data_IF_247839482812
#
_entry.id   IF_247839482812
#
_cell.length_a   1.000
_cell.length_b   1.000
_cell.length_c   1.000
_cell.angle_alpha   90.00
_cell.angle_beta   90.00
_cell.angle_gamma   90.00
#
_symmetry.space_group_name_H-M   'P 1'
#
loop_
_entity.id
_entity.type
_entity.pdbx_description
1 polymer ?
#
# COMPACT_ATOMS: atom_id res chain seq x y z
N UNK A 1 -23.13 -32.37 -9.94
CA UNK A 1 -23.11 -31.98 -11.39
C UNK A 1 -21.83 -31.75 -12.69
N UNK A 2 -20.16 -32.45 -12.13
CA UNK A 2 -19.68 -32.48 -13.40
C UNK A 2 -19.87 -33.74 -13.68
N UNK A 3 -19.71 -34.60 -12.72
CA UNK A 3 -19.84 -36.10 -13.33
C UNK A 3 -21.69 -36.56 -14.06
N UNK A 4 -22.61 -35.73 -14.44
CA UNK A 4 -23.58 -36.01 -14.63
C UNK A 4 -23.46 -35.01 -16.11
N UNK A 5 -22.34 -33.96 -15.91
CA UNK A 5 -22.02 -33.40 -17.40
C UNK A 5 -21.20 -34.40 -18.19
N UNK A 6 -20.32 -35.16 -17.85
CA UNK A 6 -19.31 -36.03 -18.48
C UNK A 6 -20.33 -37.42 -19.60
N UNK A 7 -21.57 -37.20 -18.82
CA UNK A 7 -22.34 -38.84 -19.49
C UNK A 7 -23.45 -38.04 -20.57
N UNK A 8 -23.05 -37.04 -21.01
CA UNK A 8 -23.81 -36.54 -22.62
C UNK A 8 -23.22 -36.41 -23.61
N UNK A 9 -22.17 -35.96 -23.83
CA UNK A 9 -21.07 -35.39 -24.66
C UNK A 9 -20.67 -36.63 -25.41
N UNK A 10 -20.53 -37.81 -25.64
CA UNK A 10 -19.80 -38.68 -26.80
C UNK A 10 -19.65 -38.01 -28.29
N UNK A 11 -20.13 -37.45 -28.80
CA UNK A 11 -20.71 -37.05 -30.01
C UNK A 11 -20.77 -36.04 -30.81
N UNK A 12 -19.80 -34.86 -30.22
CA UNK A 12 -19.86 -33.60 -31.02
C UNK A 12 -18.77 -32.70 -30.15
N UNK A 13 -17.45 -33.30 -29.38
CA UNK A 13 -15.91 -32.48 -29.20
C UNK A 13 -15.63 -31.46 -29.95
N UNK A 14 -15.96 -30.62 -30.38
CA UNK A 14 -15.39 -29.78 -31.60
C UNK A 14 -13.63 -28.97 -31.48
N UNK A 15 -13.63 -28.64 -29.99
CA UNK A 15 -12.76 -28.05 -29.86
C UNK A 15 -12.10 -28.31 -27.90
N UNK A 16 -11.13 -28.66 -27.77
CA UNK A 16 -10.22 -29.08 -26.58
C UNK A 16 -9.44 -27.91 -26.00
N UNK A 17 -9.51 -27.47 -24.85
CA UNK A 17 -8.95 -26.21 -24.16
C UNK A 17 -8.41 -26.86 -22.97
N UNK A 18 -6.70 -25.99 -22.74
CA UNK A 18 -6.58 -26.29 -21.26
C UNK A 18 -5.61 -25.15 -21.02
N UNK A 19 -5.48 -24.62 -19.76
CA UNK A 19 -5.27 -23.60 -18.93
C UNK A 19 -4.28 -24.07 -18.55
N UNK A 20 -2.81 -23.28 -18.25
CA UNK A 20 -1.73 -23.58 -17.80
C UNK A 20 -1.38 -22.30 -17.44
N UNK A 21 0.18 -22.63 -16.35
CA UNK A 21 0.52 -21.00 -15.49
C UNK A 21 1.95 -21.44 -15.04
N UNK A 22 2.55 -20.08 -15.13
CA UNK A 22 3.97 -19.95 -15.15
C UNK A 22 4.06 -19.09 -13.61
N UNK A 23 5.34 -18.05 -13.83
CA UNK A 23 5.93 -16.98 -12.93
C UNK A 23 4.14 -15.96 -13.33
N UNK A 24 3.52 -15.95 -12.16
CA UNK A 24 2.03 -15.67 -12.08
C UNK A 24 1.47 -15.44 -10.91
N UNK A 25 1.10 -14.56 -10.60
CA UNK A 25 -0.17 -14.56 -8.91
C UNK A 25 -1.45 -15.40 -9.56
N UNK A 26 -1.78 -15.92 -11.04
CA UNK A 26 -2.82 -16.77 -10.90
C UNK A 26 -4.48 -15.94 -10.78
N UNK A 27 -4.19 -14.26 -10.93
CA UNK A 27 -5.19 -13.82 -10.80
C UNK A 27 -6.14 -13.65 -12.00
N UNK A 28 -5.77 -13.82 -13.26
CA UNK A 28 -6.50 -14.41 -14.59
C UNK A 28 -7.08 -15.25 -14.34
N UNK A 29 -6.80 -16.56 -14.27
CA UNK A 29 -7.25 -18.15 -14.16
C UNK A 29 -8.47 -18.03 -12.81
N UNK A 30 -8.29 -17.51 -11.61
CA UNK A 30 -9.07 -16.86 -10.61
C UNK A 30 -10.43 -16.61 -10.71
N UNK A 31 -10.24 -15.08 -11.90
CA UNK A 31 -11.25 -14.45 -12.17
C UNK A 31 -11.75 -15.10 -13.49
N UNK A 32 -11.62 -16.11 -14.08
CA UNK A 32 -12.15 -17.21 -15.55
C UNK A 32 -12.86 -18.16 -14.24
N UNK A 33 -12.81 -18.84 -12.87
CA UNK A 33 -13.55 -19.51 -12.22
C UNK A 33 -14.47 -18.83 -12.10
N UNK A 34 -14.44 -17.83 -10.94
CA UNK A 34 -14.97 -16.98 -10.73
C UNK A 34 -16.45 -16.12 -11.16
N UNK A 35 -16.46 -16.36 -12.95
CA UNK A 35 -17.06 -15.82 -13.80
C UNK A 35 -17.20 -17.11 -14.51
N UNK A 36 -17.21 -18.13 -14.17
CA UNK A 36 -17.18 -19.05 -15.35
C UNK A 36 -18.31 -20.02 -15.63
N UNK A 37 -19.89 -19.26 -14.92
CA UNK A 37 -21.17 -19.27 -15.81
C UNK A 37 -20.55 -18.50 -17.29
N UNK A 38 -20.31 -17.35 -17.27
CA UNK A 38 -20.29 -17.20 -18.87
C UNK A 38 -19.38 -17.78 -20.01
N UNK A 39 -18.54 -18.82 -19.04
CA UNK A 39 -17.87 -19.19 -20.17
C UNK A 39 -18.58 -20.66 -20.45
N UNK A 40 -19.26 -21.23 -19.05
CA UNK A 40 -19.95 -22.44 -19.39
C UNK A 40 -20.85 -22.23 -20.62
N UNK A 41 -21.74 -20.98 -20.87
CA UNK A 41 -22.91 -20.87 -21.76
C UNK A 41 -22.10 -21.25 -22.98
N UNK A 42 -20.66 -20.75 -23.58
CA UNK A 42 -20.12 -20.71 -24.48
C UNK A 42 -19.38 -22.42 -24.68
N UNK A 43 -19.21 -22.96 -23.64
CA UNK A 43 -18.61 -23.97 -23.60
C UNK A 43 -19.86 -25.51 -24.30
N UNK A 44 -20.94 -24.92 -23.79
CA UNK A 44 -22.34 -25.44 -23.79
C UNK A 44 -22.64 -25.81 -25.71
N UNK A 45 -22.39 -24.06 -26.17
CA UNK A 45 -23.07 -23.47 -27.30
C UNK A 45 -22.27 -23.99 -28.70
N UNK A 46 -20.86 -24.14 -28.80
CA UNK A 46 -19.94 -24.94 -29.16
C UNK A 46 -19.16 -25.94 -29.14
N UNK A 47 -19.60 -26.39 -28.08
CA UNK A 47 -19.12 -28.10 -28.09
C UNK A 47 -17.17 -28.03 -27.50
N UNK A 48 -17.17 -27.31 -26.41
CA UNK A 48 -15.93 -26.53 -26.25
C UNK A 48 -15.37 -27.44 -24.92
N UNK A 49 -14.78 -28.71 -24.93
CA UNK A 49 -14.16 -29.23 -23.55
C UNK A 49 -13.51 -28.44 -23.33
N UNK A 50 -12.66 -28.42 -21.32
CA UNK A 50 -11.95 -27.95 -20.79
C UNK A 50 -11.24 -29.33 -20.35
N UNK A 51 -10.21 -29.43 -21.06
CA UNK A 51 -9.55 -31.13 -20.72
C UNK A 51 -8.42 -30.61 -19.73
N UNK A 52 -8.00 -29.09 -19.13
CA UNK A 52 -6.86 -29.16 -18.68
C UNK A 52 -7.39 -27.89 -17.62
N UNK A 53 -7.93 -27.40 -16.27
CA UNK A 53 -7.78 -26.38 -15.39
C UNK A 53 -7.82 -26.72 -13.85
N UNK A 54 -6.58 -26.82 -13.52
CA UNK A 54 -6.63 -27.03 -12.55
C UNK A 54 -7.44 -26.46 -10.97
N UNK A 55 -7.66 -25.20 -11.17
CA UNK A 55 -8.47 -24.76 -10.24
C UNK A 55 -10.24 -25.67 -10.30
N UNK A 56 -10.56 -25.84 -11.50
CA UNK A 56 -11.74 -26.52 -11.14
C UNK A 56 -11.73 -28.10 -11.31
N UNK A 57 -10.38 -28.31 -10.69
CA UNK A 57 -10.36 -29.63 -10.12
C UNK A 57 -9.97 -30.73 -11.62
N UNK A 58 -9.88 -30.14 -12.62
CA UNK A 58 -9.92 -30.98 -13.81
C UNK A 58 -8.24 -31.18 -14.35
N UNK A 59 -7.81 -32.13 -14.04
CA UNK A 59 -5.81 -32.15 -13.98
C UNK A 59 -5.47 -33.16 -15.03
N UNK A 60 -6.64 -33.66 -16.05
CA UNK A 60 -5.86 -34.35 -17.51
C UNK A 60 -5.18 -33.55 -18.89
N UNK A 61 -3.79 -34.24 -18.74
CA UNK A 61 -3.39 -33.85 -19.77
C UNK A 61 -3.16 -33.99 -20.96
N UNK A 62 -4.47 -34.52 -21.34
CA UNK A 62 -4.67 -35.47 -22.91
C UNK A 62 -4.78 -34.29 -23.84
N UNK A 63 -4.82 -34.69 -25.53
CA UNK A 63 -4.59 -33.85 -26.13
C UNK A 63 -5.44 -32.52 -26.09
N UNK A 64 -5.09 -31.50 -26.79
CA UNK A 64 -5.93 -30.64 -27.17
C UNK A 64 -5.79 -29.19 -28.04
N UNK A 65 -6.75 -28.75 -28.38
CA UNK A 65 -6.68 -28.01 -29.18
C UNK A 65 -6.30 -26.54 -29.31
N UNK A 66 -6.76 -25.79 -28.09
CA UNK A 66 -6.13 -24.48 -27.45
C UNK A 66 -5.31 -24.46 -26.37
N UNK A 67 -4.11 -24.06 -25.62
CA UNK A 67 -3.37 -23.77 -24.94
C UNK A 67 -3.93 -21.97 -24.49
N UNK A 68 -4.06 -21.96 -23.21
CA UNK A 68 -4.30 -21.07 -22.76
C UNK A 68 -3.04 -20.35 -21.73
N UNK A 69 -1.88 -19.93 -21.76
CA UNK A 69 -0.88 -19.89 -20.53
C UNK A 69 -0.80 -18.52 -20.11
N UNK A 70 -1.32 -18.56 -18.75
CA UNK A 70 -0.89 -17.29 -18.38
C UNK A 70 0.33 -17.33 -17.24
N UNK A 71 1.27 -15.80 -17.06
CA UNK A 71 2.35 -15.35 -16.40
C UNK A 71 3.29 -15.56 -17.36
N UNK A 72 4.73 -14.83 -16.55
CA UNK A 72 5.83 -14.79 -16.76
C UNK A 72 6.22 -16.20 -17.15
N UNK A 73 7.08 -16.62 -18.62
CA UNK A 73 8.28 -17.93 -18.61
C UNK A 73 9.52 -17.35 -17.98
N UNK A 74 9.87 -18.68 -17.32
CA UNK A 74 11.07 -18.36 -16.70
C UNK A 74 12.06 -18.90 -17.57
N UNK A 75 13.20 -19.00 -17.05
CA UNK A 75 14.66 -19.93 -17.96
C UNK A 75 14.07 -21.68 -17.18
N UNK A 76 13.55 -21.97 -16.21
CA UNK A 76 13.38 -23.23 -16.02
C UNK A 76 11.70 -23.32 -16.75
N UNK A 77 11.15 -22.88 -17.19
CA UNK A 77 10.30 -23.10 -18.01
C UNK A 77 10.12 -23.41 -19.42
N UNK A 78 10.91 -22.48 -19.77
CA UNK A 78 11.52 -22.68 -21.21
C UNK A 78 10.66 -24.20 -22.20
N UNK A 79 11.69 -25.22 -21.77
CA UNK A 79 10.82 -26.66 -22.11
C UNK A 79 9.84 -26.68 -22.58
N UNK A 80 9.10 -26.58 -20.75
CA UNK A 80 7.55 -27.26 -20.77
C UNK A 80 6.60 -26.32 -21.87
N UNK A 81 6.89 -24.97 -21.85
CA UNK A 81 6.52 -24.70 -22.87
C UNK A 81 6.23 -24.39 -24.17
N UNK A 82 7.59 -24.87 -25.21
CA UNK A 82 7.54 -25.22 -25.88
C UNK A 82 7.50 -26.66 -26.17
N UNK A 83 6.71 -27.65 -25.16
CA UNK A 83 6.55 -29.02 -25.23
C UNK A 83 4.79 -28.60 -25.48
N UNK A 84 4.24 -27.69 -24.45
CA UNK A 84 3.06 -27.50 -24.52
C UNK A 84 2.83 -26.49 -26.11
N UNK A 85 3.57 -25.68 -26.53
CA UNK A 85 2.94 -25.06 -28.04
C UNK A 85 3.16 -26.29 -29.17
N UNK A 86 3.86 -27.03 -29.24
CA UNK A 86 3.97 -28.33 -29.93
C UNK A 86 2.79 -29.38 -30.10
N UNK A 87 1.81 -29.47 -28.86
CA UNK A 87 0.96 -30.03 -29.18
C UNK A 87 -0.36 -29.12 -29.05
N UNK A 88 -0.38 -27.53 -29.29
CA UNK A 88 -1.59 -26.67 -29.24
C UNK A 88 -1.55 -26.37 -30.60
N UNK A 89 -2.84 -26.42 -31.42
CA UNK A 89 -2.99 -25.80 -32.84
C UNK A 89 -2.99 -24.40 -32.60
N UNK A 90 -3.39 -23.89 -31.26
CA UNK A 90 -3.41 -22.23 -31.33
C UNK A 90 -3.23 -22.36 -29.50
N UNK A 91 -1.85 -21.25 -29.61
CA UNK A 91 -1.44 -20.53 -28.26
C UNK A 91 -1.81 -19.00 -27.79
N UNK A 92 -2.79 -19.06 -27.10
CA UNK A 92 -3.33 -17.90 -26.61
C UNK A 92 -2.72 -17.49 -24.81
N UNK A 93 -1.88 -16.26 -25.25
CA UNK A 93 -1.43 -15.66 -23.88
C UNK A 93 -2.47 -14.88 -22.96
N UNK A 94 -2.32 -15.24 -22.09
CA UNK A 94 -3.60 -14.94 -21.16
C UNK A 94 -3.02 -14.14 -19.80
N UNK A 95 -3.17 -12.97 -19.98
CA UNK A 95 -2.74 -11.85 -19.32
C UNK A 95 -1.42 -10.84 -19.17
N UNK A 96 -1.35 -9.77 -18.57
CA UNK A 96 -0.39 -8.35 -18.91
C UNK A 96 0.83 -9.45 -18.82
N UNK A 97 0.88 -10.41 -17.29
CA UNK A 97 1.91 -11.24 -17.60
C UNK A 97 2.93 -11.90 -18.42
N UNK A 98 1.86 -12.70 -19.14
CA UNK A 98 2.21 -13.62 -20.40
C UNK A 98 2.53 -12.53 -21.64
N UNK A 99 2.24 -11.62 -21.89
CA UNK A 99 1.88 -10.89 -22.63
C UNK A 99 3.35 -10.11 -22.68
N UNK A 100 3.42 -9.37 -21.30
CA UNK A 100 4.23 -8.15 -21.04
C UNK A 100 5.80 -8.85 -20.49
N UNK A 101 5.86 -10.00 -19.84
CA UNK A 101 6.81 -10.49 -18.72
C UNK A 101 6.63 -10.07 -17.20
N UNK A 102 5.43 -9.24 -17.33
CA UNK A 102 4.97 -8.38 -15.90
C UNK A 102 6.40 -8.50 -15.26
N UNK A 103 6.47 -8.50 -13.32
CA UNK A 103 7.29 -8.16 -12.52
C UNK A 103 8.66 -8.48 -12.55
N UNK A 104 8.18 -9.72 -12.66
CA UNK A 104 9.40 -10.80 -13.66
C UNK A 104 10.35 -10.13 -14.34
N UNK A 105 10.17 -9.90 -15.49
CA UNK A 105 11.11 -8.39 -16.30
C UNK A 105 11.31 -7.63 -15.95
N UNK A 106 11.20 -6.87 -14.98
CA UNK A 106 11.49 -5.45 -14.37
C UNK A 106 13.02 -5.16 -13.94
N UNK A 107 13.74 -6.00 -13.65
CA UNK A 107 14.93 -6.08 -13.46
C UNK A 107 15.89 -5.97 -14.47
N UNK A 108 15.39 -6.55 -16.04
CA UNK A 108 16.18 -6.65 -16.73
C UNK A 108 15.80 -5.19 -17.43
N UNK A 109 14.74 -4.84 -17.51
CA UNK A 109 14.04 -3.51 -18.31
C UNK A 109 14.66 -2.09 -17.60
N UNK A 110 15.62 -2.21 -16.27
CA UNK A 110 15.24 -1.35 -15.59
C UNK A 110 16.82 -0.83 -15.40
N UNK A 111 18.05 -1.90 -16.03
CA UNK A 111 19.44 -1.99 -15.48
C UNK A 111 19.44 -2.08 -14.03
N UNK A 112 18.64 -2.94 -13.04
CA UNK A 112 18.65 -3.02 -11.95
C UNK A 112 20.01 -4.46 -12.45
N UNK A 113 21.07 -4.12 -11.34
CA UNK A 113 21.72 -5.42 -11.20
C UNK A 113 21.94 -6.45 -10.88
N UNK A 114 20.77 -7.52 -12.08
CA UNK A 114 19.78 -8.57 -12.54
C UNK A 114 21.30 -9.62 -11.54
N UNK A 115 22.24 -9.77 -11.13
CA UNK A 115 22.97 -10.69 -10.24
C UNK A 115 22.67 -10.78 -8.31
N UNK A 116 22.13 -9.35 -8.63
CA UNK A 116 21.94 -9.47 -7.03
C UNK A 116 20.41 -9.96 -6.48
N UNK A 117 19.78 -9.95 -7.43
CA UNK A 117 18.50 -10.88 -7.84
C UNK A 117 18.59 -12.34 -8.23
N UNK A 118 19.19 -12.54 -8.81
CA UNK A 118 19.77 -13.86 -9.35
C UNK A 118 20.70 -14.98 -8.20
N UNK A 119 21.04 -14.52 -7.11
CA UNK A 119 22.09 -14.35 -6.29
C UNK A 119 20.86 -14.59 -5.12
N UNK A 120 19.85 -13.90 -4.92
CA UNK A 120 18.56 -14.08 -3.95
C UNK A 120 17.66 -15.00 -4.10
N UNK A 121 17.86 -15.82 -5.36
CA UNK A 121 17.01 -17.25 -6.50
C UNK A 121 15.57 -16.46 -7.28
N UNK A 122 15.84 -15.24 -7.47
CA UNK A 122 14.85 -15.34 -8.68
C UNK A 122 15.43 -15.38 -9.43
N UNK A 123 14.28 -16.04 -10.67
CA UNK A 123 14.68 -16.29 -11.76
C UNK A 123 13.95 -15.15 -12.85
N UNK A 124 14.70 -15.06 -13.90
CA UNK A 124 14.27 -13.82 -14.86
C UNK A 124 12.93 -14.88 -15.65
N UNK A 125 12.03 -13.70 -15.84
CA UNK A 125 11.08 -14.12 -16.41
C UNK A 125 10.98 -13.34 -18.08
N UNK A 126 10.27 -13.88 -18.72
CA UNK A 126 10.02 -13.80 -20.21
C UNK A 126 9.09 -13.57 -20.57
N UNK A 127 8.16 -12.09 -21.50
CA UNK A 127 7.06 -12.89 -22.25
C UNK A 127 7.01 -14.14 -22.74
N UNK A 128 6.07 -14.64 -22.74
CA UNK A 128 5.48 -15.73 -23.52
C UNK A 128 6.18 -15.80 -25.48
N UNK A 129 5.81 -14.83 -25.69
CA UNK A 129 6.19 -14.47 -27.47
C UNK A 129 7.71 -14.39 -27.62
N UNK A 130 8.62 -14.56 -27.16
CA UNK A 130 9.99 -14.38 -26.84
C UNK A 130 10.33 -15.65 -26.86
N UNK A 131 9.87 -16.93 -26.28
CA UNK A 131 9.79 -18.28 -26.38
C UNK A 131 8.89 -19.39 -27.13
N UNK A 132 8.28 -18.77 -27.71
CA UNK A 132 7.27 -19.39 -28.14
C UNK A 132 6.67 -18.57 -29.58
N UNK A 133 5.62 -19.23 -30.45
CA UNK A 133 4.92 -18.06 -31.76
C UNK A 133 3.74 -18.62 -30.73
N UNK A 134 2.61 -17.40 -29.78
CA UNK A 134 1.97 -17.40 -29.90
C UNK A 134 0.85 -16.19 -31.24
N UNK A 135 -0.33 -16.95 -30.96
CA UNK A 135 -1.41 -16.88 -32.12
C UNK A 135 -2.19 -15.93 -31.25
N UNK A 136 -2.31 -15.74 -29.97
CA UNK A 136 -3.81 -14.39 -29.93
C UNK A 136 -3.06 -13.91 -28.65
N UNK A 137 -3.67 -12.98 -28.21
CA UNK A 137 -3.53 -12.54 -26.58
C UNK A 137 -4.84 -12.01 -26.16
N UNK A 138 -4.93 -12.29 -24.72
CA UNK A 138 -6.08 -11.71 -24.31
C UNK A 138 -5.51 -10.77 -22.66
N UNK A 139 -5.71 -9.40 -23.29
CA UNK A 139 -4.97 -8.95 -22.32
C UNK A 139 -5.63 -8.28 -21.32
N UNK A 140 -4.95 -7.29 -20.30
CA UNK A 140 -5.28 -7.22 -18.83
C UNK A 140 -4.64 -8.03 -17.25
N UNK A 141 -5.00 -7.26 -16.16
CA UNK A 141 -4.51 -7.69 -15.24
C UNK A 141 -5.39 -7.24 -13.86
N UNK A 142 -6.20 -8.12 -13.53
CA UNK A 142 -6.27 -9.44 -14.36
C UNK A 142 -6.84 -9.45 -15.87
N UNK A 143 -6.95 -10.83 -16.63
CA UNK A 143 -7.73 -10.43 -18.03
C UNK A 143 -8.75 -10.36 -18.29
N UNK A 144 -9.35 -10.14 -19.41
CA UNK A 144 -11.01 -10.08 -19.28
C UNK A 144 -12.01 -11.65 -19.68
N UNK A 145 -12.78 -11.65 -19.04
CA UNK A 145 -13.73 -12.82 -19.17
C UNK A 145 -14.00 -13.05 -20.56
N UNK A 146 -14.76 -11.67 -20.91
CA UNK A 146 -15.23 -11.54 -22.25
C UNK A 146 -14.38 -11.70 -23.55
N UNK A 147 -13.40 -11.05 -23.28
CA UNK A 147 -12.76 -11.01 -24.71
C UNK A 147 -11.52 -12.69 -24.73
N UNK A 148 -11.97 -13.19 -23.71
CA UNK A 148 -11.38 -14.52 -23.92
C UNK A 148 -12.53 -15.58 -24.19
N UNK A 149 -13.66 -15.17 -24.04
CA UNK A 149 -15.09 -15.59 -24.43
C UNK A 149 -15.17 -15.41 -26.12
N UNK A 150 -15.06 -14.38 -26.66
CA UNK A 150 -14.54 -13.74 -27.89
C UNK A 150 -13.70 -14.65 -28.73
N UNK A 151 -12.35 -14.75 -28.05
CA UNK A 151 -11.20 -15.44 -28.91
C UNK A 151 -11.80 -16.98 -28.91
N UNK A 152 -12.18 -17.48 -28.07
CA UNK A 152 -12.88 -18.71 -28.08
C UNK A 152 -13.96 -19.08 -28.93
N UNK A 153 -14.81 -18.03 -28.92
CA UNK A 153 -16.02 -18.37 -29.65
C UNK A 153 -15.27 -18.03 -31.31
N UNK A 154 -14.61 -16.85 -31.56
CA UNK A 154 -13.79 -17.38 -33.05
C UNK A 154 -13.41 -18.38 -33.52
N UNK A 155 -12.35 -19.06 -33.01
CA UNK A 155 -11.49 -20.21 -32.69
C UNK A 155 -12.69 -21.43 -33.06
N UNK A 156 -13.69 -21.07 -32.48
CA UNK A 156 -14.82 -22.16 -32.62
C UNK A 156 -15.32 -22.47 -33.89
N UNK A 157 -16.17 -21.07 -34.26
CA UNK A 157 -16.70 -20.79 -35.37
C UNK A 157 -15.57 -20.84 -36.57
N UNK A 158 -14.53 -20.22 -36.98
CA UNK A 158 -13.96 -19.97 -37.82
C UNK A 158 -13.04 -21.23 -37.88
N UNK A 159 -12.00 -21.68 -37.21
CA UNK A 159 -11.08 -22.30 -36.94
C UNK A 159 -9.75 -21.79 -37.00
N UNK A 160 -9.79 -19.95 -36.99
CA UNK A 160 -8.73 -19.09 -36.90
C UNK A 160 -8.87 -18.05 -35.92
N UNK A 161 -8.12 -17.03 -36.00
CA UNK A 161 -7.93 -16.53 -34.86
C UNK A 161 -7.44 -14.90 -35.46
N UNK A 162 -8.13 -13.72 -35.44
CA UNK A 162 -7.78 -12.78 -35.98
C UNK A 162 -6.79 -12.02 -34.99
N UNK A 163 -5.85 -11.45 -35.78
CA UNK A 163 -4.71 -10.15 -35.19
C UNK A 163 -4.96 -8.94 -35.04
N UNK A 164 -6.09 -8.81 -34.23
CA UNK A 164 -6.35 -7.08 -33.67
C UNK A 164 -5.43 -6.74 -32.11
N UNK A 165 -4.69 -5.68 -33.27
CA UNK A 165 -4.21 -4.86 -31.98
C UNK A 165 -5.22 -4.19 -31.24
N UNK A 166 -6.04 -4.86 -29.91
CA UNK A 166 -6.79 -4.03 -29.19
C UNK A 166 -6.16 -3.21 -28.27
N UNK A 167 -6.89 -1.76 -28.23
CA UNK A 167 -7.05 -0.96 -26.30
C UNK A 167 -7.50 -2.23 -25.38
N UNK A 168 -6.88 -2.54 -24.73
CA UNK A 168 -7.58 -3.54 -23.66
C UNK A 168 -8.09 -2.00 -22.47
N UNK A 169 -9.24 -2.69 -22.35
CA UNK A 169 -10.28 -2.15 -20.74
C UNK A 169 -9.22 -2.32 -19.61
N UNK A 170 -8.95 -1.21 -18.98
CA UNK A 170 -8.50 -1.82 -17.46
C UNK A 170 -9.83 -2.08 -16.41
N UNK A 171 -9.96 -3.39 -16.17
CA UNK A 171 -11.28 -3.68 -16.05
C UNK A 171 -10.97 -3.45 -14.28
N UNK A 172 -10.33 -2.61 -13.75
CA UNK A 172 -10.58 -2.64 -11.95
C UNK A 172 -11.54 -1.33 -11.98
N UNK A 173 -12.88 -1.73 -11.94
CA UNK A 173 -14.00 -1.01 -12.05
C UNK A 173 -14.87 -1.48 -10.28
N UNK A 174 -13.70 -0.59 -9.74
CA UNK A 174 -14.13 -0.76 -8.08
C UNK A 174 -13.57 0.75 -7.45
N UNK A 175 -13.77 1.90 -7.95
CA UNK A 175 -13.43 3.31 -7.18
C UNK A 175 -14.64 2.97 -6.33
N UNK A 176 -13.86 2.98 -4.85
CA UNK A 176 -14.56 3.29 -3.94
C UNK A 176 -13.67 4.05 -2.70
N UNK A 177 -14.25 5.38 -2.99
CA UNK A 177 -13.17 6.52 -2.68
C UNK A 177 -13.66 6.64 -0.82
N UNK A 178 -13.55 6.52 0.02
CA UNK A 178 -13.79 6.87 1.40
C UNK A 178 -12.98 7.95 2.04
N UNK A 179 -13.86 9.05 2.49
CA UNK A 179 -12.88 10.11 2.79
C UNK A 179 -13.62 10.71 3.99
N UNK A 180 -12.91 10.91 5.25
CA UNK A 180 -13.75 11.70 6.63
C UNK A 180 -12.54 12.71 6.72
N UNK A 181 -12.18 13.83 5.53
CA UNK A 181 -11.68 15.13 5.73
C UNK A 181 -10.33 14.76 5.94
N UNK A 182 -10.03 13.87 7.49
CA UNK A 182 -9.09 13.40 7.87
C UNK A 182 -7.77 12.38 7.17
N UNK A 183 -8.52 11.19 6.69
CA UNK A 183 -7.94 10.60 5.76
C UNK A 183 -8.41 9.92 4.86
N UNK A 184 -8.27 10.01 3.52
CA UNK A 184 -8.73 9.25 2.39
C UNK A 184 -8.24 8.19 1.47
N UNK A 185 -9.12 6.84 1.44
CA UNK A 185 -8.64 5.48 1.01
C UNK A 185 -9.37 6.05 -0.68
N UNK A 186 -8.50 5.82 -1.47
CA UNK A 186 -8.76 5.33 -2.85
C UNK A 186 -8.71 4.23 -3.19
N UNK A 187 -9.70 3.28 -3.74
CA UNK A 187 -9.08 2.22 -3.84
C UNK A 187 -8.88 1.47 -5.65
N UNK A 188 -9.04 2.77 -6.41
CA UNK A 188 -8.80 2.79 -7.61
C UNK A 188 -7.27 2.58 -7.58
N UNK A 189 -6.49 3.45 -6.76
CA UNK A 189 -4.94 3.15 -6.49
C UNK A 189 -4.67 2.04 -5.97
N UNK A 190 -5.38 1.22 -5.00
CA UNK A 190 -5.29 0.43 -4.46
C UNK A 190 -4.50 -0.82 -4.52
N UNK A 191 -3.27 -1.36 -4.60
CA UNK A 191 -2.69 -2.96 -5.19
C UNK A 191 -3.36 -4.28 -4.39
N UNK A 192 -4.16 -3.63 -3.16
CA UNK A 192 -4.36 -4.55 -2.37
C UNK A 192 -3.23 -5.52 -1.90
N UNK A 193 -2.70 -5.02 -1.31
CA UNK A 193 -1.21 -5.43 -0.35
C UNK A 193 -1.20 -5.96 1.16
N UNK A 194 -2.34 -5.13 1.32
CA UNK A 194 -2.49 -5.61 3.26
C UNK A 194 -1.42 -5.24 3.68
N UNK A 195 -0.62 -3.96 3.94
CA UNK A 195 0.46 -3.55 4.67
C UNK A 195 -0.52 -2.73 5.51
N UNK A 196 -1.44 -1.83 5.27
CA UNK A 196 -2.36 -0.79 5.35
C UNK A 196 -2.72 -1.46 6.76
N UNK A 197 -3.47 -2.82 6.58
CA UNK A 197 -4.54 -4.06 7.65
C UNK A 197 -3.71 -4.37 8.39
N UNK A 198 -2.05 -4.90 8.10
CA UNK A 198 -1.33 -5.56 9.17
C UNK A 198 -0.82 -4.03 10.36
N UNK A 199 -0.49 -3.04 9.60
CA UNK A 199 0.16 -2.43 10.91
C UNK A 199 -1.10 -1.65 11.44
N UNK A 200 -2.11 -1.27 10.75
CA UNK A 200 -3.52 -1.25 11.91
C UNK A 200 -3.98 -2.29 13.10
N UNK A 201 -3.61 -3.44 12.71
CA UNK A 201 -3.65 -4.97 13.83
C UNK A 201 -2.50 -4.18 14.22
N UNK A 202 -1.15 -4.32 14.12
CA UNK A 202 -0.26 -4.45 14.99
C UNK A 202 -0.08 -2.96 15.90
N UNK A 203 -1.16 -2.42 15.74
CA UNK A 203 -1.26 -1.02 16.94
C UNK A 203 -2.75 -0.90 17.44
N UNK A 204 -3.20 -1.90 17.45
CA UNK A 204 -4.60 -2.14 18.07
C UNK A 204 -5.83 -1.64 17.10
N UNK A 205 -5.67 -0.73 16.60
CA UNK A 205 -6.76 -0.35 15.69
C UNK A 205 -7.92 -1.21 15.13
N UNK A 206 -7.16 -2.01 14.21
CA UNK A 206 -7.87 -2.75 13.50
C UNK A 206 -9.08 -1.99 12.50
N UNK A 207 -9.27 -1.02 11.63
CA UNK A 207 -10.19 -0.17 11.43
C UNK A 207 -10.23 -0.59 9.93
N UNK A 208 -9.20 -1.13 8.75
CA UNK A 208 -9.02 -2.14 7.57
C UNK A 208 -9.29 -3.41 7.51
N UNK A 209 -9.54 -4.02 6.87
CA UNK A 209 -10.13 -5.28 6.49
C UNK A 209 -10.10 -5.39 4.68
N UNK A 210 -9.67 -6.51 3.92
CA UNK A 210 -10.49 -6.53 2.72
C UNK A 210 -11.70 -7.50 2.72
N UNK A 211 -12.57 -6.66 1.66
CA UNK A 211 -13.58 -6.79 1.40
C UNK A 211 -13.82 -7.63 0.03
N UNK A 212 -15.08 -8.43 -0.43
CA UNK A 212 -15.48 -9.27 -1.31
C UNK A 212 -14.30 -10.28 -1.81
N UNK A 213 -14.31 -10.84 -2.80
CA UNK A 213 -13.24 -11.53 -3.09
C UNK A 213 -12.61 -11.80 -4.84
N UNK A 214 -12.03 -12.73 -5.14
CA UNK A 214 -11.02 -12.48 -6.63
C UNK A 214 -10.68 -11.02 -7.04
N UNK A 215 -11.11 -10.64 -8.24
CA UNK A 215 -11.00 -9.57 -8.54
C UNK A 215 -11.27 -8.15 -8.23
N UNK A 216 -12.59 -7.90 -7.39
CA UNK A 216 -13.56 -7.07 -6.64
C UNK A 216 -12.40 -7.00 -5.31
N UNK A 217 -11.71 -8.10 -4.92
CA UNK A 217 -11.26 -7.38 -3.43
C UNK A 217 -10.77 -5.92 -3.55
N UNK A 218 -11.07 -5.09 -1.64
CA UNK A 218 -10.56 -3.77 -1.82
C UNK A 218 -10.69 -3.81 -0.92
N UNK A 219 -9.27 -2.92 -0.40
CA UNK A 219 -9.42 -2.78 1.37
C UNK A 219 -10.31 -1.63 1.99
N UNK A 220 -11.06 -1.71 2.43
CA UNK A 220 -11.76 -0.74 2.89
C UNK A 220 -12.17 -0.95 4.79
N UNK A 221 -13.22 0.16 5.13
CA UNK A 221 -13.02 0.10 6.50
C UNK A 221 -14.64 -1.19 6.86
N UNK A 222 -14.78 -2.02 7.87
CA UNK A 222 -15.70 -2.78 8.30
C UNK A 222 -17.43 -2.07 7.50
N UNK A 223 -18.18 -2.61 7.13
CA UNK A 223 -19.25 -2.68 6.14
C UNK A 223 -19.02 -0.78 5.72
N UNK A 224 -18.30 -0.09 5.14
CA UNK A 224 -17.81 0.50 4.42
C UNK A 224 -18.13 2.13 5.15
N UNK A 225 -18.31 1.74 6.41
CA UNK A 225 -18.25 3.38 7.18
C UNK A 225 -17.29 4.33 7.37
N UNK A 226 -17.08 5.01 8.13
CA UNK A 226 -16.54 5.84 7.71
C UNK A 226 -15.20 5.66 8.87
N UNK A 227 -13.91 5.96 8.59
CA UNK A 227 -12.69 5.74 9.09
C UNK A 227 -12.96 6.18 11.05
N UNK A 228 -13.52 7.11 11.44
CA UNK A 228 -13.68 7.37 12.83
C UNK A 228 -14.84 6.24 13.55
N UNK A 229 -16.50 6.17 12.71
CA UNK A 229 -16.98 5.24 13.00
C UNK A 229 -16.35 4.00 12.84
N UNK A 230 -15.53 3.43 12.48
CA UNK A 230 -14.69 1.97 12.33
C UNK A 230 -13.24 2.01 13.57
N UNK A 231 -13.03 2.95 14.29
CA UNK A 231 -12.67 3.22 15.46
C UNK A 231 -10.78 3.71 14.96
N UNK A 232 -11.09 4.59 14.29
CA UNK A 232 -10.14 5.22 13.67
C UNK A 232 -9.48 5.89 14.87
N UNK A 233 -7.83 5.28 15.40
CA UNK A 233 -7.49 6.63 16.29
C UNK A 233 -6.62 7.89 15.80
N UNK A 234 -6.51 7.76 13.92
CA UNK A 234 -6.30 8.59 13.46
C UNK A 234 -4.54 8.85 13.42
N UNK A 235 -3.93 7.98 13.96
CA UNK A 235 -2.20 8.04 13.56
C UNK A 235 -1.66 7.88 12.40
N UNK A 236 -2.76 7.65 11.30
CA UNK A 236 -1.67 8.13 9.91
C UNK A 236 -0.65 7.12 9.43
N UNK A 237 -0.05 5.76 10.45
CA UNK A 237 0.32 4.69 9.60
C UNK A 237 -0.24 4.14 8.73
N UNK A 238 -1.00 3.88 8.17
CA UNK A 238 -1.52 3.35 7.03
C UNK A 238 -1.17 4.21 5.37
N UNK A 239 -1.45 5.67 5.48
CA UNK A 239 -0.87 6.90 4.92
C UNK A 239 0.16 6.47 4.34
N UNK A 240 1.28 6.40 5.71
CA UNK A 240 2.52 6.46 5.33
C UNK A 240 2.93 5.57 4.71
N UNK A 241 2.69 4.04 5.31
CA UNK A 241 3.05 3.14 4.15
C UNK A 241 2.39 2.26 3.52
N UNK A 242 1.71 3.30 2.96
CA UNK A 242 0.59 3.20 1.79
C UNK A 242 2.03 3.32 0.04
N UNK A 243 2.16 2.18 -0.38
CA UNK A 243 3.11 2.08 -1.88
C UNK A 243 2.73 2.20 -2.71
N UNK A 244 1.46 3.31 -2.80
CA UNK A 244 1.05 3.75 -3.97
C UNK A 244 -0.14 5.15 -4.12
N UNK A 245 0.27 5.27 -2.68
CA UNK A 245 -0.78 6.73 -2.02
C UNK A 245 -2.46 6.75 -2.27
N UNK A 246 -2.61 5.29 -2.08
CA UNK A 246 -4.12 4.94 -2.21
C UNK A 246 -4.64 4.98 -0.91
N UNK A 247 -4.20 5.19 0.19
CA UNK A 247 -4.41 6.28 1.70
C UNK A 247 -3.52 7.18 1.52
N UNK A 248 -4.18 8.57 1.79
CA UNK A 248 -3.67 9.89 2.45
C UNK A 248 -4.09 10.60 3.38
N UNK A 249 -3.55 11.48 4.14
CA UNK A 249 -3.80 12.09 4.97
C UNK A 249 -4.43 13.28 4.57
N UNK A 250 -4.40 14.31 5.54
CA UNK A 250 -5.22 15.87 4.87
C UNK A 250 -3.99 16.82 4.81
N UNK A 251 -3.80 17.17 3.53
CA UNK A 251 -3.08 17.91 3.03
C UNK A 251 -3.01 19.12 3.02
N UNK A 252 -2.07 19.88 4.21
CA UNK A 252 -2.08 21.71 4.67
C UNK A 252 -1.02 22.30 3.81
N UNK A 253 -0.22 21.47 2.46
CA UNK A 253 1.16 21.78 2.10
C UNK A 253 0.57 23.42 1.57
N UNK A 254 -0.67 23.55 0.84
CA UNK A 254 -0.50 24.95 -0.05
C UNK A 254 -0.62 26.13 1.58
N UNK A 255 -1.76 25.90 2.41
CA UNK A 255 -2.03 26.37 3.32
C UNK A 255 -0.84 27.36 4.07
N UNK A 256 0.01 26.22 4.39
CA UNK A 256 1.80 26.00 5.26
C UNK A 256 2.10 27.40 4.20
N UNK A 257 2.19 26.99 2.99
CA UNK A 257 3.16 27.83 1.95
C UNK A 257 2.49 29.44 1.92
N UNK A 258 1.08 29.28 2.29
CA UNK A 258 0.49 30.66 1.76
C UNK A 258 0.99 31.11 3.10
N UNK A 259 0.99 30.91 4.08
CA UNK A 259 1.21 30.89 5.71
C UNK A 259 2.72 31.70 5.63
N UNK A 260 3.53 31.15 5.03
CA UNK A 260 4.62 31.52 4.79
C UNK A 260 5.24 32.21 3.91
N UNK A 261 4.90 32.46 2.54
CA UNK A 261 4.84 33.83 1.60
C UNK A 261 4.02 34.85 2.43
N UNK A 262 3.18 34.81 3.05
CA UNK A 262 3.10 36.02 3.84
C UNK A 262 3.92 36.46 5.21
N UNK A 263 5.08 35.84 5.54
CA UNK A 263 6.13 36.02 6.33
C UNK A 263 5.53 35.55 8.03
N UNK A 264 4.62 34.47 8.02
CA UNK A 264 4.26 34.15 9.35
C UNK A 264 5.46 33.17 10.07
N UNK A 265 5.07 32.99 10.89
CA UNK A 265 5.79 32.05 12.06
C UNK A 265 5.63 30.39 11.90
N UNK A 266 6.63 29.36 12.09
CA UNK A 266 6.92 28.36 12.13
C UNK A 266 6.92 28.07 13.56
N UNK A 267 6.98 27.09 13.94
CA UNK A 267 6.94 26.37 15.57
C UNK A 267 7.18 24.73 14.90
N UNK A 268 8.63 24.49 15.40
CA UNK A 268 8.81 22.93 14.93
C UNK A 268 9.64 22.23 15.87
N UNK A 269 8.76 21.09 16.30
CA UNK A 269 9.22 20.14 17.45
C UNK A 269 10.80 19.84 16.76
N UNK A 270 11.17 19.21 18.16
CA UNK A 270 12.69 19.24 17.84
C UNK A 270 12.87 17.60 17.44
N UNK A 271 12.33 16.74 17.59
CA UNK A 271 12.10 15.76 16.61
C UNK A 271 12.52 15.50 15.25
N UNK A 272 11.54 16.70 14.15
CA UNK A 272 11.41 17.12 13.53
C UNK A 272 12.42 17.55 12.77
N UNK A 273 13.40 18.78 13.65
CA UNK A 273 14.65 19.10 13.22
C UNK A 273 15.70 17.90 12.59
N UNK A 274 15.78 17.14 13.77
CA UNK A 274 16.60 15.64 13.55
C UNK A 274 16.31 14.90 12.82
N UNK A 275 14.75 14.89 12.44
CA UNK A 275 14.29 13.72 11.30
C UNK A 275 14.45 14.44 9.97
N UNK A 276 14.49 16.33 9.48
CA UNK A 276 14.61 16.58 8.34
C UNK A 276 16.20 16.61 8.29
N UNK A 277 16.84 16.77 9.06
CA UNK A 277 18.35 16.90 8.50
C UNK A 277 19.07 16.06 8.29
N UNK A 278 18.48 14.23 8.87
CA UNK A 278 18.82 13.33 8.63
C UNK A 278 18.32 12.81 6.87
N UNK A 279 17.30 13.46 6.58
CA UNK A 279 16.50 12.90 5.46
C UNK A 279 17.01 14.20 4.37
N UNK A 280 17.54 15.01 4.36
CA UNK A 280 17.88 15.72 3.25
C UNK A 280 19.60 15.83 3.65
N UNK A 281 20.47 15.41 4.16
CA UNK A 281 21.74 15.00 4.04
C UNK A 281 22.29 16.55 4.71
N UNK A 282 21.71 17.22 5.99
CA UNK A 282 22.16 18.67 6.48
C UNK A 282 22.38 18.56 7.48
N UNK A 283 23.30 19.36 8.00
CA UNK A 283 23.41 19.62 9.68
C UNK A 283 22.11 19.96 10.27
N UNK A 284 21.84 19.79 11.37
CA UNK A 284 20.20 20.32 12.39
C UNK A 284 20.30 21.68 12.13
N UNK A 285 21.63 22.29 12.55
CA UNK A 285 21.50 23.64 12.51
C UNK A 285 21.24 24.29 11.02
N UNK A 286 20.88 23.93 9.86
CA UNK A 286 20.52 24.68 8.45
C UNK A 286 19.44 23.90 8.46
N UNK A 287 18.70 23.34 9.50
CA UNK A 287 16.97 23.37 9.03
C UNK A 287 16.19 24.96 9.29
N UNK A 288 16.73 25.86 10.15
CA UNK A 288 16.43 26.76 10.08
C UNK A 288 16.14 28.08 8.96
N UNK A 289 17.19 28.09 8.66
CA UNK A 289 17.68 28.68 7.04
C UNK A 289 16.78 27.92 6.14
N UNK A 290 16.75 26.65 6.12
CA UNK A 290 15.86 26.09 4.81
C UNK A 290 14.54 26.75 4.69
N UNK A 291 13.79 26.50 6.55
CA UNK A 291 12.62 26.96 6.57
C UNK A 291 12.59 28.60 6.28
N UNK A 292 13.51 29.51 6.57
CA UNK A 292 13.32 30.85 6.52
C UNK A 292 13.26 31.07 5.09
N UNK A 293 14.04 30.22 4.17
CA UNK A 293 14.18 29.81 2.87
C UNK A 293 12.54 29.74 2.00
N UNK A 294 11.92 28.93 2.54
CA UNK A 294 10.57 28.74 2.63
C UNK A 294 9.72 30.03 2.44
N UNK A 295 10.10 31.18 3.26
CA UNK A 295 9.16 32.43 3.57
C UNK A 295 9.03 32.49 4.68
N UNK A 296 9.05 31.68 5.86
CA UNK A 296 8.70 31.94 6.82
C UNK A 296 9.59 32.79 7.89
N UNK A 297 9.19 34.06 8.63
CA UNK A 297 10.16 35.25 9.08
C UNK A 297 10.67 34.62 10.37
N UNK A 298 10.00 33.49 11.32
CA UNK A 298 10.31 33.48 12.11
C UNK A 298 10.04 31.62 12.56
N UNK A 299 11.47 31.46 13.34
CA UNK A 299 11.57 29.84 13.30
C UNK A 299 11.34 29.34 14.61
N UNK A 300 11.05 29.00 15.55
CA UNK A 300 10.82 28.83 17.12
C UNK A 300 10.43 27.23 17.00
N UNK A 301 11.90 26.67 18.02
CA UNK A 301 11.84 25.33 17.96
C UNK A 301 11.13 24.80 19.58
N UNK A 302 10.51 23.91 19.38
CA UNK A 302 9.88 23.12 20.72
C UNK A 302 10.06 21.65 21.10
N UNK A 303 9.85 21.28 22.31
CA UNK A 303 10.58 20.38 22.93
C UNK A 303 8.84 19.70 23.58
N UNK A 304 7.77 18.76 22.90
CA UNK A 304 6.12 18.64 23.53
C UNK A 304 6.78 18.26 24.48
N UNK A 305 7.54 17.53 24.90
CA UNK A 305 7.79 16.62 26.41
C UNK A 305 7.81 17.67 27.63
N UNK A 306 8.58 18.89 27.35
CA UNK A 306 8.91 20.01 28.44
C UNK A 306 7.25 20.66 28.92
N UNK A 307 6.58 20.37 28.47
CA UNK A 307 4.95 20.85 28.66
C UNK A 307 4.59 19.92 29.71
N UNK A 308 4.89 18.50 29.79
CA UNK A 308 4.76 17.68 30.49
C UNK A 308 4.84 17.99 32.32
N UNK A 309 4.08 18.34 32.99
CA UNK A 309 3.57 18.59 34.54
C UNK A 309 4.43 17.10 34.95
N UNK A 310 5.57 17.16 35.66
CA UNK A 310 6.48 15.68 36.10
C UNK A 310 5.68 15.87 37.09
N UNK A 311 5.24 16.68 37.98
CA UNK A 311 4.70 16.56 39.02
C UNK A 311 3.33 15.53 39.27
N UNK A 312 2.43 15.22 38.62
CA UNK A 312 1.44 14.62 38.46
C UNK A 312 1.96 12.65 37.96
N UNK A 313 0.87 12.05 38.29
CA UNK A 313 0.28 10.64 38.10
C UNK A 313 -0.60 10.92 37.38
N UNK A 314 -0.16 9.94 36.69
CA UNK A 314 -1.00 9.57 34.97
C UNK A 314 -0.46 9.32 33.77
N UNK A 315 -1.40 8.77 32.73
CA UNK A 315 -0.62 8.46 31.66
C UNK A 315 -0.84 9.22 30.57
N UNK A 316 0.13 10.20 30.08
CA UNK A 316 0.05 11.36 28.93
C UNK A 316 0.26 10.76 27.68
N UNK A 317 -0.87 10.44 26.74
CA UNK A 317 -0.59 10.42 25.29
C UNK A 317 -0.31 11.54 24.57
N UNK A 318 0.85 10.94 23.74
CA UNK A 318 1.96 11.48 22.78
C UNK A 318 1.12 12.57 21.98
N UNK A 319 0.18 12.31 21.60
CA UNK A 319 -0.90 12.91 20.65
C UNK A 319 -2.53 12.70 20.34
N UNK A 320 -3.54 13.34 19.75
CA UNK A 320 -4.70 12.34 19.95
C UNK A 320 -4.87 11.15 19.61
N UNK A 321 -4.14 10.72 18.70
CA UNK A 321 -4.04 9.46 18.66
C UNK A 321 -3.73 8.02 20.05
N UNK A 322 -2.94 8.69 20.38
CA UNK A 322 -2.70 7.62 21.70
C UNK A 322 -3.95 8.16 22.85
N UNK A 323 -4.66 9.06 22.77
CA UNK A 323 -5.71 9.27 23.61
C UNK A 323 -6.92 8.61 23.08
N UNK A 324 -7.27 8.59 21.99
CA UNK A 324 -8.37 7.33 21.32
C UNK A 324 -8.06 5.88 21.99
N UNK A 325 -6.65 5.79 21.59
CA UNK A 325 -6.51 4.42 21.27
C UNK A 325 -6.78 3.92 23.43
N UNK A 326 -6.25 4.94 24.15
CA UNK A 326 -6.39 4.21 25.42
C UNK A 326 -7.63 4.42 25.38
N UNK A 327 -8.74 5.07 25.38
CA UNK A 327 -10.00 5.66 25.47
C UNK A 327 -10.52 4.22 24.71
N UNK A 328 -10.17 3.65 23.43
CA UNK A 328 -10.98 2.74 22.60
C UNK A 328 -10.54 1.06 23.00
N UNK A 329 -9.16 0.82 23.64
CA UNK A 329 -8.54 -0.31 23.61
C UNK A 329 -8.38 -0.64 25.05
N UNK A 330 -8.23 0.43 25.72
CA UNK A 330 -7.66 0.38 27.56
C UNK A 330 -9.06 0.97 28.32
N UNK A 331 -10.28 1.08 27.96
CA UNK A 331 -10.94 1.90 28.84
C UNK A 331 -10.43 2.15 29.82
N UNK A 332 -10.55 1.01 30.60
CA UNK A 332 -10.16 1.30 32.16
C UNK A 332 -9.06 2.05 32.49
N UNK A 333 -7.92 2.59 31.51
CA UNK A 333 -6.97 2.83 31.79
C UNK A 333 -7.62 5.05 31.30
N UNK A 334 -9.02 5.30 30.95
CA UNK A 334 -8.88 6.36 30.21
C UNK A 334 -8.91 7.44 31.66
N UNK A 335 -9.49 6.63 32.94
CA UNK A 335 -9.44 7.68 34.32
C UNK A 335 -8.07 8.02 34.82
N UNK A 336 -7.21 7.78 34.15
CA UNK A 336 -5.30 7.79 34.68
C UNK A 336 -5.21 8.80 33.02
N UNK A 337 -5.94 9.27 32.61
CA UNK A 337 -5.33 10.15 31.05
C UNK A 337 -4.95 11.68 31.38
N UNK A 338 -3.92 11.99 31.30
CA UNK A 338 -3.95 13.45 31.47
C UNK A 338 -3.80 14.03 29.95
N UNK A 339 -4.03 15.21 29.95
CA UNK A 339 -3.66 16.10 28.35
C UNK A 339 -2.24 16.20 28.09
N UNK A 340 -2.48 15.90 26.93
CA UNK A 340 -1.55 15.20 26.19
C UNK A 340 -1.01 16.89 25.46
N UNK A 341 0.73 16.93 25.26
CA UNK A 341 1.37 18.35 25.06
C UNK A 341 0.73 18.76 23.47
N UNK A 342 -0.08 19.72 23.63
CA UNK A 342 -1.00 20.45 22.36
C UNK A 342 -0.27 21.58 22.50
N UNK A 343 0.13 22.37 21.83
CA UNK A 343 0.64 24.15 21.35
C UNK A 343 0.14 24.75 21.26
N UNK A 344 -0.03 26.02 22.15
CA UNK A 344 -0.75 27.19 21.93
C UNK A 344 -0.45 27.54 20.71
N UNK A 345 -0.71 27.62 19.50
CA UNK A 345 -0.46 27.98 18.22
C UNK A 345 -1.89 29.05 17.65
N UNK A 346 -0.97 31.00 17.24
CA UNK A 346 -2.01 31.40 16.47
C UNK A 346 -2.21 31.53 15.27
N UNK A 347 -3.42 31.95 14.57
CA UNK A 347 -3.85 31.56 12.72
C UNK A 347 -2.49 31.96 12.01
N UNK A 348 -1.45 32.68 12.15
CA UNK A 348 -0.40 32.64 11.37
C UNK A 348 0.79 31.96 11.69
N UNK A 349 0.84 30.54 12.38
CA UNK A 349 1.71 29.72 12.70
C UNK A 349 1.40 28.22 11.73
N UNK A 350 2.42 28.02 11.21
CA UNK A 350 2.63 26.68 10.62
C UNK A 350 3.33 25.76 12.11
N UNK A 351 2.63 24.65 12.03
CA UNK A 351 3.66 23.69 13.09
C UNK A 351 4.28 22.91 12.46
N UNK A 352 5.17 22.26 12.47
CA UNK A 352 6.50 21.16 11.35
C UNK A 352 6.60 19.80 12.94
N UNK A 353 6.05 19.06 12.07
CA UNK A 353 6.19 17.98 13.67
C UNK A 353 6.40 16.50 12.73
N UNK A 354 6.79 15.35 13.25
CA UNK A 354 7.26 13.80 12.88
C UNK A 354 5.88 13.00 12.78
N UNK A 355 4.60 13.94 13.32
CA UNK A 355 3.36 12.51 13.65
C UNK A 355 1.60 13.57 12.81
N UNK A 356 1.60 12.70 12.37
CA UNK A 356 0.20 13.07 10.97
C UNK A 356 -0.75 13.30 12.16
N UNK A 357 -1.23 12.68 13.81
CA UNK A 357 -2.23 12.73 14.38
C UNK A 357 -2.37 14.51 14.75
N UNK A 358 -1.37 15.28 14.53
CA UNK A 358 -1.24 16.94 15.16
C UNK A 358 -2.05 17.51 14.01
N UNK A 359 -2.27 17.09 12.78
CA UNK A 359 -2.81 17.67 11.85
C UNK A 359 -4.29 17.77 12.77
N UNK A 360 -4.87 16.60 13.63
CA UNK A 360 -6.08 17.15 14.13
C UNK A 360 -6.23 18.46 14.81
N UNK A 361 -4.75 18.23 15.90
CA UNK A 361 -5.09 19.57 16.89
C UNK A 361 -5.04 21.07 16.22
N UNK A 362 -4.20 20.92 15.06
CA UNK A 362 -4.07 22.22 14.64
C UNK A 362 -3.96 22.03 13.04
N UNK A 363 -3.88 23.44 12.48
CA UNK A 363 -3.52 23.81 10.59
C UNK A 363 -3.21 25.02 10.85
N UNK A 364 -2.74 25.18 10.13
CA UNK A 364 -2.12 24.50 8.79
C UNK A 364 -1.03 23.70 9.54
N UNK A 365 -0.85 22.44 9.19
CA UNK A 365 0.76 21.28 9.89
C UNK A 365 1.34 20.96 8.81
N UNK A 366 2.43 21.11 8.90
CA UNK A 366 3.39 20.09 7.67
C UNK A 366 4.16 18.92 8.32
N UNK A 367 4.07 18.14 7.79
CA UNK A 367 4.73 16.76 8.37
C UNK A 367 6.43 16.98 7.91
N UNK A 368 6.87 16.36 8.40
CA UNK A 368 8.86 15.56 7.84
C UNK A 368 8.21 15.50 6.54
N UNK A 369 7.38 14.63 6.04
CA UNK A 369 7.56 13.81 4.57
C UNK A 369 7.32 14.62 3.75
N UNK A 370 6.29 15.99 3.95
CA UNK A 370 5.70 16.69 3.00
C UNK A 370 6.97 17.90 3.13
N UNK A 371 7.11 18.56 4.15
CA UNK A 371 8.24 19.21 4.00
C UNK A 371 9.43 19.17 3.12
N UNK A 372 10.06 17.87 3.75
CA UNK A 372 11.37 17.23 2.39
C UNK A 372 10.61 17.20 1.48
N UNK A 373 9.72 16.75 1.22
CA UNK A 373 9.50 16.81 -0.38
C UNK A 373 9.51 18.04 -1.46
N UNK A 374 8.70 19.05 -0.54
CA UNK A 374 8.72 20.55 -0.81
C UNK A 374 10.14 21.03 -1.13
N UNK A 375 10.98 20.62 -0.54
CA UNK A 375 12.67 20.93 -0.36
C UNK A 375 13.02 20.45 -1.65
N UNK A 376 12.91 19.12 -1.52
CA UNK A 376 13.44 18.37 -2.69
C UNK A 376 12.59 19.29 -4.02
N UNK A 377 11.62 19.56 -4.47
CA UNK A 377 10.73 19.87 -5.20
C UNK A 377 11.21 21.80 -5.42
N UNK A 378 11.87 22.44 -4.80
CA UNK A 378 12.00 23.33 -4.91
C UNK A 378 13.67 23.62 -5.32
N UNK A 379 13.90 22.31 -5.84
CA UNK A 379 15.21 22.64 -5.90
C UNK A 379 16.60 23.38 -4.94
N UNK A 380 16.13 23.29 -4.05
CA UNK A 380 17.11 24.13 -3.36
C UNK A 380 18.22 23.68 -2.74
N UNK A 381 19.54 24.57 -2.94
CA UNK A 381 21.12 24.06 -2.96
C UNK A 381 21.28 24.28 -1.70
N UNK A 382 21.20 22.44 -0.65
CA UNK A 382 21.41 22.64 0.52
C UNK A 382 22.52 22.57 1.38
N UNK A 383 23.47 22.76 0.07
CA UNK A 383 25.21 22.89 0.66
C UNK A 383 25.44 23.82 1.22
N UNK A 384 24.64 25.40 0.52
CA UNK A 384 25.00 26.66 1.04
C UNK A 384 24.21 26.97 1.91
N UNK A 385 23.77 26.32 2.72
CA UNK A 385 22.61 26.92 3.55
C UNK A 385 23.76 27.34 4.91
N UNK A 386 23.44 28.53 5.38
CA UNK A 386 23.97 28.50 6.71
C UNK A 386 23.76 27.66 7.96
N UNK A 387 24.80 27.53 9.01
CA UNK A 387 24.28 26.66 9.93
C UNK A 387 23.69 27.88 10.93
N UNK A 388 22.54 28.01 11.84
CA UNK A 388 22.28 28.46 12.80
C UNK A 388 22.75 27.93 14.67
N UNK A 389 22.79 28.53 15.22
CA UNK A 389 22.65 27.72 16.67
C UNK A 389 21.10 27.48 16.80
N UNK A 390 20.99 25.80 17.63
CA UNK A 390 19.67 25.45 17.81
C UNK A 390 19.34 25.68 18.77
N UNK A 391 18.75 27.14 19.51
CA UNK A 391 18.37 27.10 20.87
C UNK A 391 17.11 26.80 20.94
N UNK A 392 17.40 25.56 22.17
CA UNK A 392 15.93 25.02 22.62
C UNK A 392 15.65 25.64 24.28
N UNK A 393 14.88 25.93 24.12
CA UNK A 393 14.06 25.76 25.28
C UNK A 393 14.70 24.15 26.11
N UNK A 394 15.31 23.57 26.50
CA UNK A 394 15.75 22.31 27.19
C UNK A 394 15.23 22.63 28.60
N UNK A 395 13.90 22.18 29.15
CA UNK A 395 13.84 21.02 30.14
C UNK A 395 13.74 19.73 29.67
N UNK A 396 15.01 19.09 30.23
CA UNK A 396 14.70 17.72 30.13
C UNK A 396 14.17 17.17 31.42
N UNK A 397 12.89 16.48 31.07
CA UNK A 397 11.66 16.13 31.34
C UNK A 397 12.16 14.91 31.61
N UNK A 398 12.80 14.44 33.04
CA UNK A 398 12.81 12.75 33.22
C UNK A 398 11.49 12.16 33.55
N UNK A 399 10.80 11.24 31.92
CA UNK A 399 9.63 10.79 31.92
C UNK A 399 9.83 9.66 31.14
N UNK A 400 9.19 8.65 31.84
CA UNK A 400 9.15 7.45 31.00
C UNK A 400 8.43 7.48 29.51
N UNK A 401 8.97 7.21 28.88
CA UNK A 401 8.43 6.88 27.62
C UNK A 401 8.35 5.63 26.91
N UNK A 402 7.03 4.90 26.55
CA UNK A 402 6.84 3.83 26.19
C UNK A 402 6.18 4.14 24.27
N UNK A 403 7.96 3.28 24.24
CA UNK A 403 7.70 3.71 22.11
C UNK A 403 7.33 2.25 21.58
N UNK A 404 6.03 2.51 20.90
CA UNK A 404 5.90 1.76 20.23
C UNK A 404 4.38 0.45 20.74
N UNK A 405 4.04 -0.54 20.22
CA UNK A 405 2.46 -1.15 20.40
C UNK A 405 2.64 -2.12 21.83
N UNK A 406 3.70 -2.80 21.72
CA UNK A 406 4.11 -3.90 22.64
C UNK A 406 4.54 -2.87 24.24
N UNK A 407 5.12 -2.10 24.04
CA UNK A 407 5.75 -0.80 25.38
C UNK A 407 4.72 -0.52 25.74
N UNK A 408 3.85 0.39 25.05
CA UNK A 408 3.03 0.83 25.47
C UNK A 408 1.46 0.09 26.30
N UNK A 409 1.22 -1.31 25.42
CA UNK A 409 0.25 -2.07 26.02
C UNK A 409 1.10 -2.48 27.52
N UNK A 410 2.67 -2.50 27.22
CA UNK A 410 2.58 -3.55 29.19
C UNK A 410 3.02 -2.24 29.86
N UNK A 411 3.14 -0.76 29.69
CA UNK A 411 3.06 0.22 30.13
C UNK A 411 1.94 0.29 30.91
N UNK A 412 1.03 0.53 30.25
CA UNK A 412 -0.48 1.10 30.38
C UNK A 412 -0.93 -0.09 31.63
N UNK A 413 -0.85 -1.74 31.53
CA UNK A 413 -0.81 -2.83 32.36
C UNK A 413 -0.37 -2.22 33.54
N UNK A 414 0.93 -2.20 33.65
CA UNK A 414 2.04 -2.38 34.61
C UNK A 414 1.34 -0.74 35.55
N UNK A 415 0.86 0.59 34.61
CA UNK A 415 0.30 1.75 35.31
C UNK A 415 -0.71 0.85 36.03
N UNK A 416 -1.73 0.33 35.55
CA UNK A 416 -2.83 0.19 36.02
C UNK A 416 -2.49 -0.69 37.62
N UNK A 417 -1.93 -1.39 37.32
CA UNK A 417 -1.27 -2.21 38.82
C UNK A 417 -0.69 -1.44 39.58
N UNK A 418 0.14 -0.43 39.45
CA UNK A 418 0.90 0.27 40.08
C UNK A 418 0.98 1.81 39.53
N UNK A 419 -0.23 2.61 39.93
CA UNK A 419 -0.61 3.72 39.15
C UNK A 419 0.53 4.71 40.15
N UNK A 420 1.66 5.27 39.62
CA UNK A 420 2.92 6.18 39.90
C UNK A 420 2.97 7.20 38.70
N UNK A 421 4.36 8.02 39.82
CA UNK A 421 4.51 8.43 38.36
C UNK A 421 3.76 9.07 36.71
N UNK A 422 4.66 9.04 35.70
CA UNK A 422 3.94 9.69 34.42
C UNK A 422 4.85 8.54 33.48
N UNK A 423 3.51 7.73 32.59
CA UNK A 423 4.54 7.58 31.82
C UNK A 423 3.78 8.05 30.01
N UNK A 424 4.21 8.47 29.28
CA UNK A 424 4.39 8.62 28.03
C UNK A 424 3.97 7.83 27.30
N UNK A 425 3.03 7.75 26.23
CA UNK A 425 3.12 6.51 25.03
C UNK A 425 2.89 7.28 23.80
N UNK A 426 3.40 6.70 22.88
CA UNK A 426 4.10 6.98 21.93
C UNK A 426 3.85 5.71 21.27
N UNK A 427 2.56 5.55 20.10
CA UNK A 427 1.70 4.31 19.82
C UNK A 427 2.25 3.72 18.27
N UNK A 428 3.48 4.76 17.57
CA UNK A 428 3.67 4.51 16.60
C UNK A 428 5.17 3.16 16.38
N UNK A 429 5.53 2.05 16.03
CA UNK A 429 6.56 1.25 16.13
C UNK A 429 7.68 2.14 16.10
N UNK A 430 8.53 1.97 16.75
CA UNK A 430 9.73 2.47 17.20
C UNK A 430 9.64 4.08 18.14
N UNK A 431 8.66 4.54 18.44
CA UNK A 431 8.15 6.00 18.82
C UNK A 431 8.63 6.73 17.77
N UNK A 432 7.81 8.06 18.30
CA UNK A 432 7.81 9.57 17.29
C UNK A 432 9.03 9.65 16.50
N UNK A 433 10.48 8.93 16.75
CA UNK A 433 11.39 8.84 16.26
C UNK A 433 11.24 7.95 14.44
N UNK A 434 9.79 7.01 14.72
CA UNK A 434 9.48 6.40 13.28
C UNK A 434 8.29 6.50 13.08
N UNK A 435 7.90 7.85 13.32
CA UNK A 435 5.97 8.09 13.91
C UNK A 435 5.58 8.04 11.89
N UNK A 436 4.60 8.94 11.86
CA UNK A 436 3.65 8.59 10.54
C UNK A 436 4.28 9.65 9.59
N UNK A 437 4.60 10.76 10.70
CA UNK A 437 4.83 12.20 9.68
C UNK A 437 6.29 11.81 9.15
N UNK A 438 7.25 10.51 9.17
CA UNK A 438 7.88 10.85 8.55
C UNK A 438 8.22 9.77 6.93
N UNK A 439 9.15 10.24 6.31
CA UNK A 439 9.34 9.42 5.01
C UNK A 439 9.72 7.78 5.60
N UNK A 440 8.68 6.74 4.45
CA UNK A 440 8.59 5.79 4.54
C UNK A 440 10.20 4.60 5.09
N UNK A 441 9.47 4.69 7.02
CA UNK A 441 9.94 3.59 7.52
C UNK A 441 10.06 2.33 7.37
N UNK A 442 11.58 1.99 6.03
CA UNK A 442 11.71 0.81 5.82
C UNK A 442 11.24 -0.47 6.76
N UNK A 443 10.40 -0.97 6.59
CA UNK A 443 9.92 -2.37 7.13
C UNK A 443 11.09 -2.69 7.52
N UNK A 444 12.21 -2.72 7.50
CA UNK A 444 13.84 -4.07 7.69
C UNK A 444 13.98 -4.10 9.35
N UNK A 445 13.22 -2.95 9.89
CA UNK A 445 13.57 -3.16 11.82
C UNK A 445 12.63 -3.82 12.06
N UNK A 446 11.21 -4.74 11.64
CA UNK A 446 10.83 -5.29 12.21
C UNK A 446 10.91 -6.81 11.79
#
# INVERSE_FOLDING_TARGET
MIRAFHARFTEVVRMKVAFFSFGACEGCRYRIVNEFAKIATLLEKYGIEIVREPLLGVKTEKNYDVAIIEGAVTSLDVERVKEIRRKAKFLIALGSCAFLGGIATLGYKYGVQADEYLKKGYSLGVPLHQIVKVDGYVRGCPASVDELVNVLEEIAVTGSISKYERRFEYEKQTDLVLDDGFLRLDTGKCIVCGRCIELCSKIYANVLTQAFRGYRVIVTTPAQISFLEAGCIRCGLCAAYCPVAAITYRNDVEAALKTAKNGGRVVIERQAVEAIAKALGIKPGQVIPLLKTLGFSKVEIVNPLSLIDAEKTGIVPYSSAEKRLVEQVFPEASKYLLEYPKLSLDKDTVLVTVCVARKEDHSPVLTVHELVSLARDMLITFKDLPEEQLESKNNDCNVKIAKGPEEVKAAIQDFLSNPRGIVVLQICPGGCAKGSGLHFPILNDY
#
